data_IF_159781757581
#
_entry.id   IF_159781757581
#
_cell.length_a   1.000
_cell.length_b   1.000
_cell.length_c   1.000
_cell.angle_alpha   90.00
_cell.angle_beta   90.00
_cell.angle_gamma   90.00
#
_symmetry.space_group_name_H-M   'P 1'
#
loop_
_entity.id
_entity.type
_entity.pdbx_description
1 polymer ?
#
# COMPACT_ATOMS: atom_id res chain seq x y z
N UNK A 1 24.82 -0.09 18.96
CA UNK A 1 24.24 1.16 18.81
C UNK A 1 24.16 1.38 17.29
N UNK A 2 25.47 0.66 16.26
CA UNK A 2 25.21 0.81 14.69
C UNK A 2 23.82 0.13 14.03
N UNK A 3 22.93 -1.01 14.73
CA UNK A 3 21.24 -1.21 13.95
C UNK A 3 20.56 -0.11 14.41
N UNK A 4 20.46 0.67 15.02
CA UNK A 4 19.08 1.61 15.04
C UNK A 4 19.62 2.51 13.86
N UNK A 5 20.20 2.73 13.63
CA UNK A 5 20.33 4.06 12.29
C UNK A 5 19.99 3.39 11.31
N UNK A 6 20.17 2.08 10.74
CA UNK A 6 19.70 1.31 9.69
C UNK A 6 17.92 0.82 9.75
N UNK A 7 17.54 0.45 11.13
CA UNK A 7 16.05 0.50 11.52
C UNK A 7 15.47 1.59 11.19
N UNK A 8 16.27 2.95 11.62
CA UNK A 8 15.25 4.24 11.61
C UNK A 8 15.12 4.55 9.94
N UNK A 9 16.38 4.27 8.76
CA UNK A 9 16.39 4.51 7.26
C UNK A 9 15.44 3.25 6.66
N UNK A 10 14.97 2.07 7.44
CA UNK A 10 14.20 1.24 6.86
C UNK A 10 12.55 1.45 7.42
N UNK A 11 12.75 2.39 8.31
CA UNK A 11 11.59 3.05 8.64
C UNK A 11 11.42 4.26 7.83
N UNK A 12 12.25 5.14 7.31
CA UNK A 12 11.82 6.21 6.76
C UNK A 12 11.77 6.07 5.71
N UNK A 13 12.16 5.08 4.64
CA UNK A 13 11.72 4.52 3.04
C UNK A 13 10.40 4.03 3.29
N UNK A 14 10.32 3.41 4.08
CA UNK A 14 8.98 2.70 3.92
C UNK A 14 7.53 3.98 4.29
N UNK A 15 7.90 5.34 5.22
CA UNK A 15 6.85 6.43 5.13
C UNK A 15 6.78 6.93 3.84
N UNK A 16 8.33 6.89 3.49
CA UNK A 16 8.37 7.91 1.95
C UNK A 16 7.76 6.99 1.10
N UNK A 17 7.71 5.43 1.03
CA UNK A 17 6.86 4.73 0.03
C UNK A 17 5.62 4.70 0.12
N UNK A 18 4.80 4.90 1.78
CA UNK A 18 3.40 5.50 1.86
C UNK A 18 2.98 6.54 1.17
N UNK A 19 3.95 7.22 1.49
CA UNK A 19 3.33 8.78 0.97
C UNK A 19 3.28 8.74 -0.31
N UNK A 20 4.50 8.21 -1.53
CA UNK A 20 4.22 7.79 -2.75
C UNK A 20 2.84 7.22 -3.03
N UNK A 21 2.18 6.11 -2.04
CA UNK A 21 1.15 5.18 -2.92
C UNK A 21 -0.13 6.29 -3.07
N UNK A 22 -0.09 6.98 -1.79
CA UNK A 22 -1.19 8.22 -1.97
C UNK A 22 -1.18 8.76 -3.34
N UNK A 23 -0.24 9.08 -3.49
CA UNK A 23 -0.11 10.27 -4.96
C UNK A 23 0.04 9.55 -6.10
N UNK A 24 0.20 8.02 -6.47
CA UNK A 24 -0.19 7.55 -7.35
C UNK A 24 -1.41 7.45 -7.91
N UNK A 25 -2.36 7.04 -6.25
CA UNK A 25 -3.67 6.53 -6.98
C UNK A 25 -4.26 7.90 -7.18
N UNK A 26 -3.77 8.92 -6.77
CA UNK A 26 -4.56 10.15 -7.17
C UNK A 26 -4.10 10.63 -8.89
N UNK A 27 -2.76 10.30 -9.24
CA UNK A 27 -2.46 11.22 -10.05
C UNK A 27 -2.15 10.33 -11.60
N UNK A 28 -1.92 8.68 -11.23
CA UNK A 28 -2.10 7.24 -12.13
C UNK A 28 -2.82 7.29 -12.76
N UNK A 29 -3.48 6.75 -11.71
CA UNK A 29 -5.11 5.66 -11.32
C UNK A 29 -6.00 6.48 -12.77
N UNK A 30 -6.18 7.78 -12.85
CA UNK A 30 -7.06 7.96 -14.33
C UNK A 30 -7.00 7.62 -15.61
N UNK A 31 -5.57 7.73 -15.61
CA UNK A 31 -4.52 7.65 -16.94
C UNK A 31 -4.37 5.16 -17.22
N UNK A 32 -4.47 5.11 -16.10
CA UNK A 32 -4.58 3.34 -16.00
C UNK A 32 -6.04 3.02 -16.30
N UNK A 33 -6.54 3.43 -15.73
CA UNK A 33 -8.58 3.33 -15.45
C UNK A 33 -8.60 3.59 -17.72
N UNK A 34 -8.47 4.70 -17.71
CA UNK A 34 -8.63 5.12 -19.50
C UNK A 34 -7.76 4.03 -20.12
N UNK A 35 -6.61 4.04 -20.24
CA UNK A 35 -6.17 2.62 -21.23
C UNK A 35 -6.44 1.02 -20.64
N UNK A 36 -7.24 1.06 -19.83
CA UNK A 36 -7.70 -0.20 -19.58
C UNK A 36 -9.15 -0.12 -19.82
N UNK A 37 -9.86 0.65 -20.24
CA UNK A 37 -11.54 0.92 -20.51
C UNK A 37 -12.52 0.97 -19.48
N UNK A 38 -12.05 0.62 -18.23
CA UNK A 38 -12.99 0.60 -17.06
C UNK A 38 -13.08 1.82 -16.23
N UNK A 39 -13.36 2.89 -16.98
CA UNK A 39 -14.42 4.36 -16.18
C UNK A 39 -15.20 3.70 -14.90
N UNK A 40 -15.62 3.21 -15.32
CA UNK A 40 -17.09 3.33 -14.19
C UNK A 40 -15.91 2.00 -13.13
N UNK A 41 -15.28 1.56 -13.11
CA UNK A 41 -14.27 0.92 -11.81
C UNK A 41 -13.83 2.05 -11.23
N UNK A 42 -13.55 3.02 -11.59
CA UNK A 42 -12.57 4.02 -11.38
C UNK A 42 -12.79 4.74 -9.84
N UNK A 43 -14.51 4.58 -9.95
CA UNK A 43 -14.91 4.97 -8.63
C UNK A 43 -15.25 4.29 -7.57
N UNK A 44 -15.48 2.97 -7.70
CA UNK A 44 -15.07 1.47 -7.20
C UNK A 44 -14.15 1.29 -6.26
N UNK A 45 -12.57 1.45 -7.39
CA UNK A 45 -11.43 1.27 -7.13
C UNK A 45 -10.49 2.14 -6.14
N UNK A 46 -11.40 3.60 -5.99
CA UNK A 46 -10.93 4.87 -5.16
C UNK A 46 -12.19 4.39 -4.02
N UNK A 47 -13.02 3.77 -3.90
CA UNK A 47 -13.66 3.88 -2.89
C UNK A 47 -13.13 2.56 -2.02
N UNK A 48 -12.53 1.39 -2.56
CA UNK A 48 -12.13 0.35 -2.01
C UNK A 48 -10.64 0.64 -0.98
N UNK A 49 -9.93 1.72 -1.87
CA UNK A 49 -8.80 2.18 -1.74
C UNK A 49 -9.07 2.61 -0.42
N UNK A 50 -9.89 3.78 0.07
CA UNK A 50 -10.17 4.29 1.07
C UNK A 50 -10.68 3.68 2.34
N UNK A 51 -11.73 2.69 2.14
CA UNK A 51 -12.33 1.84 2.93
C UNK A 51 -11.25 0.79 3.12
N UNK A 52 -10.21 0.36 2.90
CA UNK A 52 -8.76 -0.63 2.87
C UNK A 52 -8.41 0.39 3.75
N UNK A 53 -7.74 1.64 3.64
CA UNK A 53 -6.80 2.98 3.99
C UNK A 53 -7.42 3.02 6.14
N UNK A 54 -9.08 3.10 5.63
CA UNK A 54 -9.53 3.39 6.82
C UNK A 54 -9.63 2.03 7.68
N UNK A 55 -10.05 1.17 7.55
CA UNK A 55 -9.87 -0.32 8.28
C UNK A 55 -8.48 -0.76 8.42
N UNK A 56 -7.82 -0.44 7.71
CA UNK A 56 -6.03 -0.83 7.87
C UNK A 56 -5.49 -0.13 8.75
N UNK A 57 -5.63 1.10 9.37
CA UNK A 57 -5.23 2.09 10.18
C UNK A 57 -5.07 1.69 11.40
N UNK A 58 -6.84 1.24 11.94
CA UNK A 58 -6.80 0.75 13.67
C UNK A 58 -6.55 -0.85 13.93
N UNK A 59 -6.47 -1.59 12.42
CA UNK A 59 -6.35 -2.98 12.31
C UNK A 59 -4.36 -2.91 12.46
N UNK A 60 -4.21 -2.44 11.84
CA UNK A 60 -2.09 -2.54 11.91
C UNK A 60 -1.86 -1.65 13.30
N UNK A 61 -2.49 -0.99 13.84
CA UNK A 61 -2.68 -0.74 15.47
C UNK A 61 -3.12 -1.58 16.52
N UNK A 62 -3.46 -2.09 16.66
CA UNK A 62 -3.69 -3.43 17.20
C UNK A 62 -3.40 -4.92 17.26
N UNK A 63 -2.59 -5.16 16.11
CA UNK A 63 -1.62 -6.08 15.58
C UNK A 63 -0.60 -5.71 15.84
N UNK A 64 0.11 -4.78 16.12
CA UNK A 64 1.56 -4.28 16.21
C UNK A 64 1.78 -3.93 17.73
N UNK A 65 0.83 -4.23 18.85
CA UNK A 65 0.75 -4.21 20.33
C UNK A 65 0.57 -5.27 20.42
N UNK A 66 0.16 -6.35 19.44
CA UNK A 66 -0.20 -7.99 20.00
C UNK A 66 1.10 -8.85 19.62
N UNK A 67 1.96 -8.58 18.66
CA UNK A 67 2.11 -9.74 17.80
C UNK A 67 3.98 -8.56 17.59
N UNK A 68 4.15 -7.47 17.94
CA UNK A 68 5.40 -6.84 17.83
C UNK A 68 5.38 -6.57 16.77
N UNK A 69 6.26 -4.94 16.60
CA UNK A 69 6.15 -3.68 15.56
C UNK A 69 7.01 -4.34 14.82
N UNK A 70 7.92 -5.38 14.59
CA UNK A 70 9.03 -5.68 13.96
C UNK A 70 8.40 -6.99 13.07
N UNK A 71 7.88 -7.64 13.71
CA UNK A 71 6.97 -8.76 12.74
C UNK A 71 6.08 -8.30 11.66
N UNK A 72 5.44 -7.09 12.59
CA UNK A 72 4.26 -6.23 11.68
C UNK A 72 5.12 -5.24 10.18
N UNK A 73 6.33 -4.94 10.82
CA UNK A 73 6.49 -4.15 9.26
C UNK A 73 7.09 -5.05 8.38
N UNK A 74 7.51 -6.38 8.66
CA UNK A 74 8.34 -7.76 7.71
C UNK A 74 6.90 -7.90 7.04
N UNK A 75 6.00 -8.39 7.56
CA UNK A 75 4.18 -8.57 6.95
C UNK A 75 3.90 -8.05 6.11
N UNK A 76 3.97 -6.81 6.24
CA UNK A 76 3.51 -5.18 5.85
C UNK A 76 4.28 -5.47 4.26
N UNK A 77 5.84 -5.61 4.44
CA UNK A 77 6.67 -5.44 3.24
C UNK A 77 6.24 -6.49 2.32
N UNK A 78 6.02 -7.85 2.70
CA UNK A 78 5.50 -8.91 1.98
C UNK A 78 4.14 -9.18 1.36
N UNK A 79 3.70 -8.08 1.91
CA UNK A 79 1.91 -8.38 1.39
C UNK A 79 2.50 -7.11 0.46
N UNK A 80 2.81 -5.95 0.66
CA UNK A 80 3.09 -5.05 -0.51
C UNK A 80 4.33 -5.46 -1.23
N UNK A 81 4.83 -6.08 -1.36
CA UNK A 81 5.56 -6.61 -2.85
C UNK A 81 4.82 -7.66 -3.28
N UNK A 82 3.81 -8.39 -2.45
CA UNK A 82 3.06 -9.62 -3.38
C UNK A 82 1.91 -8.78 -3.96
N UNK A 83 1.72 -7.73 -3.42
CA UNK A 83 -0.09 -6.45 -4.62
C UNK A 83 1.32 -6.06 -5.28
N UNK A 84 1.98 -5.59 -5.42
CA UNK A 84 2.75 -4.74 -6.32
C UNK A 84 2.89 -5.79 -7.92
N UNK A 85 3.73 -7.13 -7.08
CA UNK A 85 3.60 -8.09 -8.59
C UNK A 85 2.09 -8.18 -8.59
N UNK A 86 1.25 -8.37 -8.49
CA UNK A 86 0.00 -9.05 -8.56
C UNK A 86 -0.85 -7.68 -9.63
N UNK A 87 -0.58 -6.74 -9.19
CA UNK A 87 -1.00 -5.25 -10.15
C UNK A 87 0.31 -5.28 -11.72
N UNK A 88 1.58 -5.47 -11.20
CA UNK A 88 2.16 -5.96 -12.32
C UNK A 88 1.64 -6.44 -13.33
N UNK A 89 1.15 -8.41 -13.19
CA UNK A 89 0.35 -8.62 -13.64
C UNK A 89 -1.16 -9.07 -14.42
N UNK A 90 -1.57 -7.69 -13.94
CA UNK A 90 -2.28 -7.40 -14.04
C UNK A 90 -2.98 -7.08 -16.02
N UNK A 91 -3.43 -7.66 -16.86
CA UNK A 91 -3.61 -7.21 -17.86
C UNK A 91 -4.92 -6.87 -18.46
N UNK A 92 -5.87 -6.40 -17.91
CA UNK A 92 -7.53 -6.06 -17.67
C UNK A 92 -7.88 -5.39 -16.42
N UNK A 93 -8.74 -4.41 -16.40
CA UNK A 93 -9.51 -3.95 -15.66
C UNK A 93 -11.20 -4.86 -16.19
N UNK A 94 -11.89 -5.95 -15.65
CA UNK A 94 -13.32 -6.73 -15.77
C UNK A 94 -14.08 -5.32 -15.18
#
# INVERSE_FOLDING_TARGET
MTNRRLATLGVLLGIFLAAIDGTIVSTAMPTVVQSLGGLELYAWAFAAYMLFAAVSMPLYGRLADIYGRKRLFFVGAAIFVAGSALCGAAGSMP
#
